data_IF_641050883111
#
_entry.id   IF_641050883111
#
_cell.length_a   1.000
_cell.length_b   1.000
_cell.length_c   1.000
_cell.angle_alpha   90.00
_cell.angle_beta   90.00
_cell.angle_gamma   90.00
#
_symmetry.space_group_name_H-M   'P 1'
#
loop_
_entity.id
_entity.type
_entity.pdbx_description
1 polymer ?
#
# COMPACT_ATOMS: atom_id res chain seq x y z
N UNK A 1 12.30 -13.47 6.41
CA UNK A 1 13.58 -13.04 5.46
C UNK A 1 14.68 -11.71 6.50
N UNK A 2 13.59 -10.65 6.23
CA UNK A 2 14.04 -9.60 7.37
C UNK A 2 15.21 -9.77 8.07
N UNK A 3 15.11 -10.95 9.12
CA UNK A 3 15.79 -11.08 10.30
C UNK A 3 17.54 -11.72 9.55
N UNK A 4 17.25 -12.42 8.74
CA UNK A 4 18.13 -12.98 8.52
C UNK A 4 19.47 -12.00 7.55
N UNK A 5 19.29 -11.07 6.72
CA UNK A 5 19.36 -9.83 5.83
C UNK A 5 20.08 -9.03 6.67
N UNK A 6 18.87 -9.03 8.40
CA UNK A 6 20.09 -7.89 9.13
C UNK A 6 21.07 -8.73 9.77
N UNK A 7 21.53 -10.10 10.02
CA UNK A 7 22.21 -10.46 10.52
C UNK A 7 23.35 -11.09 9.37
N UNK A 8 23.13 -11.08 8.34
CA UNK A 8 24.16 -11.38 6.88
C UNK A 8 24.88 -9.87 7.19
N UNK A 9 23.83 -8.55 6.59
CA UNK A 9 24.69 -7.64 6.96
C UNK A 9 25.68 -7.23 8.02
N UNK A 10 25.17 -7.88 9.56
CA UNK A 10 26.07 -7.17 10.47
C UNK A 10 27.27 -8.33 10.35
N UNK A 11 27.04 -9.51 10.26
CA UNK A 11 28.22 -10.36 9.63
C UNK A 11 29.36 -9.68 8.94
N UNK A 12 28.75 -9.39 7.71
CA UNK A 12 29.92 -8.83 6.50
C UNK A 12 30.43 -7.51 7.07
N UNK A 13 29.95 -6.40 8.24
CA UNK A 13 30.80 -5.60 8.72
C UNK A 13 31.16 -6.04 9.60
N UNK A 14 31.46 -6.88 10.44
CA UNK A 14 32.45 -7.88 11.17
C UNK A 14 32.95 -9.20 10.48
N UNK A 15 33.92 -9.08 9.59
CA UNK A 15 34.69 -9.94 9.35
C UNK A 15 35.40 -11.01 10.05
N UNK A 16 35.72 -10.72 11.21
CA UNK A 16 36.63 -11.52 11.69
C UNK A 16 36.54 -12.03 13.18
N UNK A 17 34.79 -12.82 13.30
CA UNK A 17 33.99 -13.07 14.03
C UNK A 17 34.17 -14.56 14.25
N UNK A 18 34.67 -15.39 15.19
CA UNK A 18 34.44 -16.54 14.87
C UNK A 18 33.33 -17.62 14.75
N UNK A 19 33.12 -18.71 14.02
CA UNK A 19 31.64 -19.58 14.21
C UNK A 19 31.81 -19.60 15.41
N UNK A 20 31.74 -19.50 16.59
CA UNK A 20 31.29 -19.47 17.82
C UNK A 20 31.07 -18.50 18.81
N UNK A 21 31.44 -17.40 18.43
CA UNK A 21 30.57 -16.08 18.34
C UNK A 21 29.75 -15.53 17.52
N UNK A 22 29.64 -15.80 16.45
CA UNK A 22 28.30 -15.48 15.09
C UNK A 22 27.28 -16.44 15.77
N UNK A 23 27.11 -17.92 16.43
CA UNK A 23 26.25 -18.74 16.76
C UNK A 23 25.89 -17.93 18.24
N UNK A 24 26.80 -17.68 18.74
CA UNK A 24 26.29 -17.01 20.40
C UNK A 24 25.46 -15.49 20.25
N UNK A 25 25.79 -14.74 18.96
CA UNK A 25 24.90 -13.52 19.10
C UNK A 25 23.63 -14.10 18.09
N UNK A 26 23.66 -15.44 17.47
CA UNK A 26 22.07 -15.80 16.87
C UNK A 26 21.22 -16.23 18.04
N UNK A 27 21.77 -16.80 19.17
CA UNK A 27 21.12 -17.49 20.16
C UNK A 27 20.80 -15.90 21.12
N UNK A 28 21.19 -15.21 21.38
CA UNK A 28 21.34 -13.93 22.17
C UNK A 28 19.91 -13.27 20.89
N UNK A 29 19.89 -13.39 20.18
CA UNK A 29 18.99 -12.29 19.45
C UNK A 29 17.83 -12.45 18.87
N UNK A 30 17.18 -13.91 19.15
CA UNK A 30 16.27 -14.90 19.08
C UNK A 30 15.48 -14.94 20.03
N UNK A 31 13.89 -14.58 20.07
CA UNK A 31 13.34 -14.18 21.18
C UNK A 31 11.94 -15.44 20.54
N UNK A 32 11.20 -15.51 21.94
CA UNK A 32 10.03 -15.99 22.19
C UNK A 32 9.97 -17.80 21.40
N UNK A 33 9.39 -18.03 20.68
CA UNK A 33 9.30 -19.65 19.59
C UNK A 33 10.48 -19.70 19.14
N UNK A 34 11.25 -19.00 18.72
CA UNK A 34 12.29 -18.97 17.70
C UNK A 34 13.59 -19.09 18.60
N UNK A 35 13.53 -18.31 19.86
CA UNK A 35 14.56 -19.12 21.02
C UNK A 35 14.77 -20.29 21.10
N UNK A 36 13.20 -20.99 21.62
CA UNK A 36 13.19 -22.08 22.44
C UNK A 36 12.95 -23.15 20.95
N UNK A 37 13.13 -22.83 20.04
CA UNK A 37 13.18 -23.48 18.52
C UNK A 37 14.51 -23.85 18.67
N UNK A 38 15.73 -23.05 18.65
CA UNK A 38 16.94 -23.05 18.57
C UNK A 38 17.25 -23.55 19.62
N UNK A 39 17.09 -23.20 20.94
CA UNK A 39 17.68 -23.49 22.43
C UNK A 39 17.48 -25.49 22.03
N UNK A 40 16.47 -25.93 21.82
CA UNK A 40 16.04 -27.32 21.22
C UNK A 40 16.47 -28.49 20.18
N UNK A 41 17.36 -27.76 19.25
CA UNK A 41 18.26 -27.79 18.07
C UNK A 41 19.90 -27.35 17.90
N UNK A 42 19.90 -26.75 18.93
CA UNK A 42 21.67 -26.04 19.04
C UNK A 42 23.02 -27.01 18.83
N UNK A 43 22.85 -28.08 19.24
CA UNK A 43 23.45 -29.69 19.10
C UNK A 43 23.49 -29.69 17.74
N UNK A 44 22.15 -29.37 16.55
CA UNK A 44 22.68 -29.35 15.52
C UNK A 44 23.12 -28.77 14.31
N UNK A 45 23.50 -27.54 15.00
CA UNK A 45 24.01 -26.52 13.89
C UNK A 45 25.44 -26.06 14.51
N UNK A 46 26.37 -26.72 13.15
CA UNK A 46 27.77 -26.73 13.38
C UNK A 46 28.25 -24.78 13.23
N UNK A 47 27.52 -24.40 11.91
CA UNK A 47 27.83 -23.17 11.70
C UNK A 47 26.70 -22.29 11.72
N UNK A 48 26.56 -20.90 10.95
CA UNK A 48 25.82 -20.41 11.06
C UNK A 48 25.26 -20.47 9.47
N UNK A 49 26.13 -21.00 8.34
CA UNK A 49 24.99 -21.42 7.24
C UNK A 49 24.28 -22.45 7.73
N UNK A 50 24.34 -23.51 8.13
CA UNK A 50 23.45 -24.43 8.64
C UNK A 50 22.29 -24.07 9.47
N UNK A 51 22.66 -23.02 9.94
CA UNK A 51 21.13 -22.64 11.47
C UNK A 51 20.70 -21.89 10.45
N UNK A 52 21.06 -20.82 9.16
CA UNK A 52 20.29 -20.24 7.96
C UNK A 52 19.02 -21.03 7.11
N UNK A 53 19.89 -21.70 6.86
CA UNK A 53 19.10 -22.85 5.61
C UNK A 53 17.84 -23.65 6.89
N UNK A 54 18.26 -24.14 7.79
CA UNK A 54 17.50 -24.52 8.72
C UNK A 54 16.52 -23.82 9.33
N UNK A 55 16.78 -22.57 9.77
CA UNK A 55 15.88 -21.56 10.51
C UNK A 55 14.50 -21.26 9.05
N UNK A 56 15.74 -20.94 7.73
CA UNK A 56 14.52 -20.93 6.72
C UNK A 56 13.73 -21.75 6.33
N UNK A 57 13.99 -22.90 6.43
CA UNK A 57 13.21 -24.32 6.10
C UNK A 57 12.16 -24.03 7.32
N UNK A 58 12.09 -24.18 9.04
CA UNK A 58 11.28 -24.00 9.78
C UNK A 58 10.11 -22.93 9.79
N UNK A 59 10.73 -21.48 9.25
CA UNK A 59 9.84 -21.00 9.24
C UNK A 59 9.70 -19.74 7.82
N UNK A 60 9.96 -20.01 6.97
CA UNK A 60 9.75 -19.53 5.45
C UNK A 60 10.21 -20.71 4.20
N UNK A 61 9.79 -22.01 4.69
CA UNK A 61 10.14 -23.04 4.26
C UNK A 61 8.98 -23.42 2.89
N UNK A 62 8.62 -24.73 2.33
CA UNK A 62 7.70 -24.77 1.11
C UNK A 62 6.53 -24.28 1.62
N UNK A 63 6.21 -24.97 2.63
CA UNK A 63 5.08 -24.65 3.21
C UNK A 63 4.28 -23.26 3.36
N UNK A 64 4.82 -22.68 4.28
CA UNK A 64 4.72 -21.43 4.24
C UNK A 64 4.07 -20.49 2.98
N UNK A 65 5.00 -20.70 2.15
CA UNK A 65 5.65 -20.36 0.28
C UNK A 65 4.35 -20.73 0.18
N UNK A 66 3.78 -22.11 0.02
CA UNK A 66 2.31 -22.37 -0.34
C UNK A 66 1.21 -22.08 0.16
N UNK A 67 1.48 -21.89 1.33
CA UNK A 67 0.13 -21.28 1.88
C UNK A 67 -0.06 -19.92 2.02
N UNK A 68 0.86 -18.77 1.43
CA UNK A 68 0.90 -17.71 1.08
C UNK A 68 0.50 -17.46 -0.06
N UNK A 69 0.80 -18.67 -1.26
CA UNK A 69 -0.01 -18.74 -2.27
C UNK A 69 -1.09 -18.98 -2.11
N UNK A 70 -1.74 -20.05 -1.25
CA UNK A 70 -2.89 -20.51 -1.67
C UNK A 70 -3.93 -19.31 -0.60
N UNK A 71 -3.54 -18.49 0.02
CA UNK A 71 -4.27 -17.43 0.16
C UNK A 71 -4.43 -16.20 -0.54
N UNK A 72 -3.65 -15.98 -1.61
CA UNK A 72 -3.43 -15.12 -2.46
C UNK A 72 -4.85 -15.58 -3.77
N UNK A 73 -4.90 -17.11 -4.02
CA UNK A 73 -6.19 -17.66 -4.53
C UNK A 73 -7.41 -17.35 -3.82
N UNK A 74 -7.53 -17.59 -2.55
CA UNK A 74 -8.63 -17.63 -1.86
C UNK A 74 -9.21 -16.51 -0.37
N UNK A 75 -8.29 -16.03 -0.92
CA UNK A 75 -8.14 -14.38 0.10
C UNK A 75 -9.42 -13.47 -0.47
N UNK A 76 -10.07 -12.92 -0.01
CA UNK A 76 -10.85 -11.60 -0.60
C UNK A 76 -10.86 -10.39 0.49
N UNK A 77 -10.60 -9.48 -1.01
CA UNK A 77 -10.75 -8.21 -0.33
C UNK A 77 -12.24 -7.65 0.46
N UNK A 78 -12.25 -7.06 1.77
CA UNK A 78 -13.19 -6.78 2.56
C UNK A 78 -13.23 -5.25 2.80
N UNK A 79 -12.11 -4.32 3.38
CA UNK A 79 -12.83 -2.96 3.26
C UNK A 79 -11.17 -2.24 3.14
N UNK A 80 -11.50 -0.97 2.96
CA UNK A 80 -9.94 -0.04 2.91
C UNK A 80 -9.68 0.54 1.60
N UNK A 81 -8.25 0.50 1.53
CA UNK A 81 -7.76 1.13 0.26
C UNK A 81 -6.98 -0.40 -0.73
N UNK A 82 -8.21 -0.61 -2.07
CA UNK A 82 -7.62 -1.63 -2.90
C UNK A 82 -6.12 -1.75 -3.29
N UNK A 83 -5.83 -0.43 -3.56
CA UNK A 83 -4.68 0.01 -4.07
C UNK A 83 -3.75 -0.39 -2.73
N UNK A 84 -3.77 -0.18 -1.51
CA UNK A 84 -2.81 -0.71 -0.35
C UNK A 84 -2.90 -2.21 -0.49
N UNK A 85 -4.13 -2.49 -0.25
CA UNK A 85 -4.05 -4.27 -0.37
C UNK A 85 -3.09 -4.87 -1.45
N UNK A 86 -3.63 -4.28 -2.55
CA UNK A 86 -2.83 -4.94 -3.88
C UNK A 86 -1.22 -4.39 -3.55
N UNK A 87 -0.79 -3.76 -2.90
CA UNK A 87 0.81 -3.01 -2.81
C UNK A 87 1.53 -4.20 -1.67
N UNK A 88 0.75 -4.44 -0.60
CA UNK A 88 1.18 -5.07 0.42
C UNK A 88 1.04 -7.04 -0.22
N UNK A 89 0.18 -7.18 -1.02
CA UNK A 89 0.28 -8.53 -1.58
C UNK A 89 1.62 -8.87 -2.68
N UNK A 90 2.36 -7.96 -2.80
CA UNK A 90 3.47 -7.98 -4.02
C UNK A 90 4.69 -7.45 -3.27
N UNK A 91 4.21 -7.15 -2.08
CA UNK A 91 5.18 -6.57 -1.10
C UNK A 91 5.44 -8.25 -0.24
N UNK A 92 4.63 -9.09 0.42
CA UNK A 92 4.57 -10.27 0.33
C UNK A 92 5.05 -11.25 -0.11
N UNK A 93 5.15 -11.28 -1.63
CA UNK A 93 5.29 -12.05 -2.62
C UNK A 93 6.95 -11.79 -3.30
N UNK A 94 7.07 -11.11 -3.58
CA UNK A 94 8.82 -10.70 -3.53
C UNK A 94 9.75 -11.60 -2.37
N UNK A 95 9.06 -11.92 -1.56
CA UNK A 95 9.92 -12.91 -0.65
C UNK A 95 10.12 -14.52 -0.66
N UNK A 96 9.10 -14.73 -1.88
CA UNK A 96 9.12 -15.64 -2.27
C UNK A 96 10.51 -16.18 -2.93
N UNK A 97 10.85 -17.60 -2.76
CA UNK A 97 11.87 -18.04 -3.57
C UNK A 97 11.93 -18.01 -5.19
N UNK A 98 10.65 -18.46 -5.41
CA UNK A 98 10.15 -18.46 -7.21
C UNK A 98 9.25 -17.38 -7.08
N UNK A 99 9.38 -16.42 -7.00
CA UNK A 99 8.18 -15.26 -7.30
C UNK A 99 7.34 -15.26 -8.53
N UNK A 100 5.89 -15.30 -8.63
CA UNK A 100 5.10 -15.68 -9.56
C UNK A 100 4.97 -14.06 -10.21
N UNK A 101 4.86 -14.71 -11.86
CA UNK A 101 5.48 -13.11 -12.71
C UNK A 101 3.85 -12.46 -12.37
N UNK A 102 4.13 -10.87 -12.38
CA UNK A 102 3.02 -10.08 -12.26
C UNK A 102 1.86 -10.33 -12.86
N UNK A 103 1.64 -10.52 -14.15
CA UNK A 103 0.44 -11.01 -14.78
C UNK A 103 -0.38 -11.95 -13.82
N UNK A 104 0.23 -12.90 -13.56
CA UNK A 104 -0.64 -14.28 -12.47
C UNK A 104 -1.02 -12.97 -11.00
N UNK A 105 0.13 -13.06 -10.69
CA UNK A 105 -0.40 -11.94 -9.32
C UNK A 105 -1.43 -11.03 -9.97
N UNK A 106 -1.48 -9.75 -10.83
CA UNK A 106 -2.87 -9.03 -11.14
C UNK A 106 -4.01 -9.92 -11.31
N UNK A 107 -4.02 -10.98 -11.86
CA UNK A 107 -5.06 -11.96 -12.38
C UNK A 107 -5.74 -12.29 -10.91
N UNK A 108 -4.61 -12.89 -10.30
CA UNK A 108 -5.27 -13.56 -8.92
C UNK A 108 -5.68 -12.30 -7.95
N UNK A 109 -5.37 -11.16 -7.96
CA UNK A 109 -5.91 -9.97 -7.32
C UNK A 109 -7.18 -10.05 -7.52
N UNK A 110 -7.49 -9.72 -8.86
CA UNK A 110 -8.42 -8.77 -9.75
C UNK A 110 -9.96 -9.96 -9.13
N UNK A 111 -9.42 -11.36 -8.86
CA UNK A 111 -10.55 -12.13 -8.46
C UNK A 111 -10.85 -12.36 -7.33
N UNK A 112 -9.95 -11.19 -6.70
CA UNK A 112 -10.80 -11.20 -4.73
C UNK A 112 -11.27 -9.81 -4.54
N UNK A 113 -11.44 -8.62 -5.92
CA UNK A 113 -12.53 -7.65 -5.21
C UNK A 113 -13.87 -8.46 -5.61
N UNK A 114 -14.97 -8.20 -5.35
CA UNK A 114 -16.16 -8.15 -5.91
C UNK A 114 -16.60 -7.18 -6.90
N UNK A 115 -16.21 -6.29 -7.49
CA UNK A 115 -16.98 -5.89 -8.74
C UNK A 115 -16.75 -5.97 -9.71
N UNK A 116 -17.54 -6.28 -10.52
CA UNK A 116 -17.84 -6.89 -11.97
C UNK A 116 -17.10 -5.78 -12.86
N UNK A 117 -17.26 -4.42 -12.89
CA UNK A 117 -16.75 -3.44 -13.43
C UNK A 117 -15.26 -3.42 -13.18
N UNK A 118 -14.09 -3.13 -12.47
CA UNK A 118 -13.35 -3.94 -12.47
C UNK A 118 -12.33 -5.60 -12.97
N UNK A 119 -13.17 -6.25 -12.75
CA UNK A 119 -12.80 -7.35 -13.80
C UNK A 119 -12.61 -7.36 -15.13
N UNK A 120 -13.94 -6.72 -15.90
CA UNK A 120 -14.09 -6.38 -17.16
C UNK A 120 -12.70 -5.29 -17.38
N UNK A 121 -12.66 -4.77 -16.58
CA UNK A 121 -11.07 -3.32 -16.79
C UNK A 121 -9.94 -4.05 -16.36
N UNK A 122 -9.48 -5.62 -15.90
CA UNK A 122 -8.29 -6.52 -16.55
C UNK A 122 -7.85 -6.76 -17.88
N UNK A 123 -8.43 -6.76 -18.64
CA UNK A 123 -7.62 -7.21 -19.90
C UNK A 123 -7.22 -5.82 -20.49
N UNK A 124 -7.08 -4.83 -19.67
CA UNK A 124 -6.44 -3.29 -19.73
C UNK A 124 -5.16 -3.43 -19.32
N UNK A 125 -4.78 -4.04 -18.19
CA UNK A 125 -4.35 -3.99 -17.24
C UNK A 125 -3.01 -4.83 -17.51
N UNK A 126 -1.36 -4.64 -17.84
CA UNK A 126 -0.52 -4.95 -18.44
C UNK A 126 0.53 -5.12 -17.39
N UNK A 127 0.39 -4.70 -16.27
CA UNK A 127 1.59 -3.99 -15.28
C UNK A 127 1.20 -3.65 -13.85
N UNK A 128 1.79 -3.56 -12.76
CA UNK A 128 1.71 -3.41 -11.87
C UNK A 128 1.65 -1.94 -11.27
N UNK A 129 2.08 -0.86 -12.00
CA UNK A 129 1.91 0.58 -12.36
C UNK A 129 0.26 0.62 -12.73
N UNK A 130 -0.09 0.04 -13.91
CA UNK A 130 -1.91 0.21 -14.08
C UNK A 130 -2.82 -0.40 -13.07
N UNK A 131 -2.33 -1.27 -12.99
CA UNK A 131 -3.16 -1.91 -11.74
C UNK A 131 -3.48 -0.88 -10.32
N UNK A 132 -2.67 -0.27 -10.08
CA UNK A 132 -2.71 0.49 -8.75
C UNK A 132 -3.27 1.62 -9.70
N UNK A 133 -2.99 2.31 -10.60
CA UNK A 133 -3.42 3.34 -11.06
C UNK A 133 -5.18 3.13 -11.32
N UNK A 134 -5.52 1.87 -11.58
CA UNK A 134 -7.01 1.21 -11.85
C UNK A 134 -7.71 1.21 -10.77
N UNK A 135 -7.32 0.77 -9.71
CA UNK A 135 -7.81 0.83 -8.01
C UNK A 135 -7.75 2.04 -7.77
N UNK A 136 -6.96 2.95 -7.82
CA UNK A 136 -7.10 4.12 -7.13
C UNK A 136 -8.06 4.56 -7.50
N UNK A 137 -8.24 5.13 -9.03
CA UNK A 137 -9.37 5.36 -9.57
C UNK A 137 -11.07 4.61 -9.02
N UNK A 138 -10.80 3.50 -9.33
CA UNK A 138 -12.36 2.70 -8.83
C UNK A 138 -12.59 2.99 -7.27
N UNK A 139 -11.38 3.49 -6.46
CA UNK A 139 -11.88 4.12 -4.99
C UNK A 139 -12.06 5.22 -5.41
N UNK A 140 -11.63 6.20 -5.47
CA UNK A 140 -12.32 7.94 -5.97
C UNK A 140 -13.54 7.45 -6.15
N UNK A 141 -14.27 7.05 -7.47
CA UNK A 141 -15.41 6.76 -7.76
C UNK A 141 -16.36 6.10 -6.66
N UNK A 142 -15.97 5.37 -6.50
CA UNK A 142 -17.27 4.55 -5.34
C UNK A 142 -17.09 5.43 -3.78
N UNK A 143 -15.66 6.24 -3.76
CA UNK A 143 -16.02 7.12 -2.31
C UNK A 143 -16.81 8.37 -2.99
N UNK A 144 -17.62 8.91 -3.79
CA UNK A 144 -18.05 9.71 -4.27
C UNK A 144 -16.94 11.22 -4.56
N UNK A 145 -15.98 11.21 -4.60
CA UNK A 145 -14.85 11.98 -4.45
C UNK A 145 -15.04 13.02 -5.87
N UNK A 146 -15.78 11.88 -7.09
CA UNK A 146 -16.38 12.11 -8.50
C UNK A 146 -18.09 11.90 -8.70
N UNK A 147 -18.73 12.74 -7.72
CA UNK A 147 -19.64 12.70 -8.66
C UNK A 147 -19.82 12.95 -10.23
N UNK A 148 -19.84 12.04 -11.06
CA UNK A 148 -20.16 12.33 -12.90
C UNK A 148 -21.41 13.48 -12.60
N UNK A 149 -20.99 14.77 -13.15
CA UNK A 149 -21.98 15.65 -13.87
C UNK A 149 -23.01 14.57 -14.61
N UNK A 150 -24.18 14.13 -13.87
CA UNK A 150 -25.23 13.40 -14.78
C UNK A 150 -25.46 14.12 -16.18
N UNK A 151 -25.10 13.55 -17.35
CA UNK A 151 -25.67 14.48 -18.62
C UNK A 151 -27.11 14.61 -18.56
N UNK A 152 -27.66 15.56 -17.99
CA UNK A 152 -29.29 15.96 -18.28
C UNK A 152 -29.20 17.51 -17.34
N UNK A 153 -29.19 18.84 -17.94
CA UNK A 153 -30.05 18.54 -19.37
C UNK A 153 -29.44 19.96 -20.12
N UNK A 154 -29.13 20.30 -21.20
CA UNK A 154 -29.23 21.23 -22.34
C UNK A 154 -30.41 21.51 -22.80
N UNK A 155 -30.91 22.75 -21.74
CA UNK A 155 -32.07 23.66 -21.58
C UNK A 155 -31.74 24.32 -23.35
N UNK A 156 -32.12 23.97 -24.01
CA UNK A 156 -32.70 25.16 -25.39
C UNK A 156 -33.45 25.97 -24.78
N UNK A 157 -32.16 27.31 -24.85
CA UNK A 157 -33.01 28.79 -24.42
C UNK A 157 -33.16 29.25 -26.03
N UNK A 158 -33.91 29.18 -27.07
CA UNK A 158 -33.91 30.17 -28.31
C UNK A 158 -34.22 31.20 -27.81
N UNK A 159 -33.01 32.25 -27.73
CA UNK A 159 -33.32 33.96 -27.70
C UNK A 159 -33.50 34.05 -29.09
N UNK A 160 -34.94 34.98 -29.16
CA UNK A 160 -35.14 36.26 -30.06
C UNK A 160 -34.30 37.44 -29.56
N UNK A 161 -33.20 38.34 -29.51
CA UNK A 161 -33.05 39.76 -29.62
C UNK A 161 -34.26 40.33 -31.00
N UNK A 162 -34.41 42.00 -31.14
CA UNK A 162 -34.26 43.06 -29.43
C UNK A 162 -35.23 43.92 -29.76
N UNK A 163 -35.33 44.87 -28.92
CA UNK A 163 -35.42 46.30 -29.45
C UNK A 163 -34.76 46.81 -27.82
N UNK A 164 -34.22 48.28 -27.99
CA UNK A 164 -33.29 49.40 -27.06
C UNK A 164 -34.77 49.93 -26.81
N UNK A 165 -34.64 50.74 -25.34
CA UNK A 165 -34.78 52.14 -24.86
C UNK A 165 -33.81 52.25 -23.83
N UNK A 166 -33.13 52.63 -23.97
CA UNK A 166 -32.39 54.09 -23.22
C UNK A 166 -33.22 54.90 -21.60
N UNK A 167 -32.43 55.45 -21.03
CA UNK A 167 -31.70 56.47 -19.60
C UNK A 167 -32.56 56.30 -18.43
N UNK A 168 -31.79 56.26 -17.82
CA UNK A 168 -31.35 57.32 -16.91
C UNK A 168 -30.83 57.38 -15.40
N UNK A 169 -29.81 57.76 -15.05
CA UNK A 169 -29.30 58.00 -13.49
C UNK A 169 -29.60 58.95 -12.71
N UNK A 170 -29.89 59.91 -11.68
CA UNK A 170 -28.78 59.83 -10.94
C UNK A 170 -28.50 59.55 -9.27
N UNK A 171 -27.32 59.51 -8.82
CA UNK A 171 -26.66 59.90 -7.00
C UNK A 171 -27.71 59.80 -5.83
N UNK A 172 -27.09 59.66 -4.84
CA UNK A 172 -25.28 59.85 -4.18
C UNK A 172 -25.78 59.28 -2.79
N UNK A 173 -24.39 59.50 -2.10
CA UNK A 173 -23.87 59.40 -0.66
C UNK A 173 -23.45 57.88 -0.38
N UNK A 174 -22.12 58.56 -0.24
CA UNK A 174 -20.84 58.03 0.39
C UNK A 174 -20.93 58.39 1.82
N UNK A 175 -19.87 58.59 3.07
CA UNK A 175 -18.85 57.87 3.41
C UNK A 175 -18.71 56.86 4.68
N UNK A 176 -17.57 56.56 5.39
CA UNK A 176 -17.16 56.60 6.73
C UNK A 176 -16.87 54.96 7.31
N UNK A 177 -16.29 54.94 7.80
CA UNK A 177 -14.43 54.97 8.25
C UNK A 177 -14.20 53.69 8.52
N UNK A 178 -12.86 53.58 8.90
CA UNK A 178 -11.98 52.90 9.75
C UNK A 178 -12.95 51.49 11.45
N UNK A 179 -12.25 50.32 11.78
CA UNK A 179 -10.42 50.75 12.05
C UNK A 179 -10.00 49.89 12.81
N UNK A 180 -9.18 49.07 12.69
CA UNK A 180 -8.25 48.17 13.41
C UNK A 180 -8.30 46.97 13.28
N UNK A 181 -6.67 46.46 12.54
CA UNK A 181 -5.76 45.90 13.48
C UNK A 181 -6.00 45.19 15.45
N UNK A 182 -5.63 43.96 15.15
CA UNK A 182 -4.45 43.41 16.19
C UNK A 182 -4.75 42.09 16.19
N UNK A 183 -3.53 41.51 16.00
CA UNK A 183 -3.03 39.89 15.68
C UNK A 183 -1.85 39.38 16.88
N UNK A 184 -2.11 38.36 16.90
CA UNK A 184 -1.07 37.03 17.51
C UNK A 184 -1.79 35.95 18.87
N UNK A 185 -1.58 34.50 18.04
CA UNK A 185 -0.82 34.01 18.27
C UNK A 185 -1.10 33.78 19.79
N UNK A 186 -0.56 32.28 20.42
CA UNK A 186 0.23 31.16 20.69
C UNK A 186 -0.89 29.83 21.18
N UNK A 187 -0.09 28.63 20.23
CA UNK A 187 0.34 27.75 21.34
C UNK A 187 0.43 27.78 22.76
N UNK A 188 0.18 26.54 23.47
CA UNK A 188 0.59 25.47 23.21
C UNK A 188 0.09 24.60 24.71
N UNK A 189 -0.48 23.25 24.53
CA UNK A 189 -0.44 22.35 25.56
C UNK A 189 -1.02 22.29 26.74
N UNK A 190 -0.85 21.50 27.90
CA UNK A 190 -1.04 20.51 28.76
C UNK A 190 -2.01 19.43 28.44
#
# INVERSE_FOLDING_TARGET
>A
MAYIQSLDEYFFLMPNLSNREIMKIVELSLRGSAAGWFSRRKSDFSDYKSFKEEFKDCYWGAQEQLSLLSKLSSNRFRTGSREEYAREWFEFLKYLDDPPPDKMIIAALMKQFPDEELHMAQTRIECKKQLFQCLRRFDRVRSGIYACPSPQEVKLVTRPCPVEEVRSQPSQDNPNQNDRFISRNTQETF
#
